data_IF_824686470042
#
_entry.id   IF_824686470042
#
_cell.length_a   1.000
_cell.length_b   1.000
_cell.length_c   1.000
_cell.angle_alpha   90.00
_cell.angle_beta   90.00
_cell.angle_gamma   90.00
#
_symmetry.space_group_name_H-M   'P 1'
#
loop_
_entity.id
_entity.type
_entity.pdbx_description
1 polymer ?
#
# COMPACT_ATOMS: atom_id res chain seq x y z
N UNK A 1 8.19 -3.69 -11.44
CA UNK A 1 6.63 -3.42 -11.22
C UNK A 1 5.84 -4.10 -10.07
N UNK A 2 4.80 -3.48 -9.57
CA UNK A 2 4.16 -4.27 -8.65
C UNK A 2 3.31 -5.71 -9.17
N UNK A 3 2.94 -5.60 -10.14
CA UNK A 3 2.23 -6.56 -10.94
C UNK A 3 2.78 -7.88 -10.20
N UNK A 4 3.95 -8.45 -10.72
CA UNK A 4 4.12 -10.15 -10.68
C UNK A 4 4.03 -10.54 -8.68
N UNK A 5 4.56 -9.58 -7.93
CA UNK A 5 4.40 -9.44 -6.48
C UNK A 5 3.24 -9.81 -6.20
N UNK A 6 1.70 -9.11 -6.34
CA UNK A 6 0.19 -8.61 -6.23
C UNK A 6 -0.13 -10.04 -6.42
N UNK A 7 -0.13 -10.16 -7.98
CA UNK A 7 -0.65 -11.99 -8.96
C UNK A 7 -0.28 -12.88 -7.69
N UNK A 8 1.17 -12.95 -7.20
CA UNK A 8 1.59 -14.16 -6.50
C UNK A 8 1.00 -13.81 -5.10
N UNK A 9 0.92 -13.04 -4.17
CA UNK A 9 0.38 -13.24 -2.94
C UNK A 9 -1.11 -13.54 -3.08
N UNK A 10 -1.63 -12.92 -4.43
CA UNK A 10 -3.06 -13.12 -4.51
C UNK A 10 -3.31 -14.90 -4.27
N UNK A 11 -2.50 -15.65 -5.02
CA UNK A 11 -1.89 -16.83 -5.52
C UNK A 11 -1.99 -17.27 -3.93
N UNK A 12 -1.14 -17.21 -3.13
CA UNK A 12 -0.58 -17.69 -2.44
C UNK A 12 -1.78 -17.70 -0.88
N UNK A 13 -2.48 -16.67 -0.48
CA UNK A 13 -3.82 -16.39 0.40
C UNK A 13 -4.46 -17.41 0.02
N UNK A 14 -5.22 -17.24 -1.98
CA UNK A 14 -6.24 -18.55 -2.09
C UNK A 14 -5.89 -19.66 -1.82
N UNK A 15 -4.61 -19.91 -1.99
CA UNK A 15 -4.36 -21.25 -1.44
C UNK A 15 -4.03 -21.81 -0.19
N UNK A 16 -4.29 -20.87 0.60
CA UNK A 16 -4.53 -21.01 2.44
C UNK A 16 -5.70 -20.89 2.91
N UNK A 17 -7.01 -20.34 2.23
CA UNK A 17 -8.21 -19.73 2.36
C UNK A 17 -9.34 -20.75 1.79
N UNK A 18 -10.14 -21.50 2.78
CA UNK A 18 -11.19 -21.81 1.80
C UNK A 18 -11.85 -21.62 0.75
N UNK A 19 -12.22 -22.28 -0.33
CA UNK A 19 -12.45 -21.62 -1.71
C UNK A 19 -13.75 -20.60 -1.69
N UNK A 20 -14.25 -20.96 -0.88
CA UNK A 20 -15.92 -19.91 -0.93
C UNK A 20 -15.58 -18.80 0.15
N UNK A 21 -14.33 -18.18 0.31
CA UNK A 21 -13.71 -17.13 1.19
C UNK A 21 -13.41 -16.01 0.21
N UNK A 22 -14.50 -15.25 0.20
CA UNK A 22 -13.87 -14.20 -0.32
C UNK A 22 -12.75 -13.29 0.28
N UNK A 23 -11.77 -12.48 -0.69
CA UNK A 23 -10.46 -11.74 -0.56
C UNK A 23 -11.25 -10.37 -0.67
N UNK A 24 -10.73 -9.91 0.57
CA UNK A 24 -10.99 -8.07 0.36
C UNK A 24 -9.46 -7.48 0.34
N UNK A 25 -9.25 -6.41 -0.13
CA UNK A 25 -7.84 -5.28 0.12
C UNK A 25 -8.30 -4.35 0.57
N UNK A 26 -7.13 -3.98 1.53
CA UNK A 26 -6.95 -3.02 1.97
C UNK A 26 -5.22 -2.03 1.55
N UNK A 27 -5.50 -0.62 0.53
CA UNK A 27 -4.58 -0.16 -0.26
C UNK A 27 -3.66 0.44 0.14
N UNK A 28 -2.46 0.86 0.43
CA UNK A 28 -1.33 1.85 0.99
C UNK A 28 -0.53 2.15 0.33
N UNK A 29 0.27 3.47 0.29
CA UNK A 29 1.18 3.56 -0.62
C UNK A 29 1.19 5.06 -1.65
N UNK A 30 1.87 4.95 -2.61
CA UNK A 30 2.15 6.09 -3.35
C UNK A 30 2.42 7.27 -3.11
N UNK A 31 3.15 7.72 -2.20
CA UNK A 31 4.01 8.17 -1.79
C UNK A 31 5.11 9.00 -2.26
N UNK A 32 5.61 10.36 -2.73
CA UNK A 32 6.27 10.87 -3.49
C UNK A 32 7.42 10.93 -2.46
N UNK A 33 7.85 10.62 -1.77
CA UNK A 33 8.63 10.59 -0.49
C UNK A 33 10.00 11.47 -0.81
N UNK A 34 9.61 12.63 0.08
CA UNK A 34 10.57 13.56 -0.12
C UNK A 34 11.00 14.41 -1.76
N UNK A 35 10.67 14.24 -2.48
CA UNK A 35 11.87 14.17 -3.93
C UNK A 35 11.15 15.13 -4.86
N UNK A 36 11.55 16.39 -4.27
CA UNK A 36 11.53 17.54 -4.62
C UNK A 36 12.22 18.05 -5.97
N UNK A 37 12.75 16.65 -6.68
CA UNK A 37 13.46 17.37 -7.99
C UNK A 37 12.10 17.60 -8.94
N UNK A 38 13.14 18.35 -10.01
CA UNK A 38 11.89 18.53 -11.09
C UNK A 38 11.59 17.42 -12.45
N UNK A 39 12.62 16.29 -11.63
CA UNK A 39 11.99 14.81 -12.72
C UNK A 39 11.05 14.05 -12.77
N UNK A 40 10.42 14.39 -13.84
CA UNK A 40 8.73 14.13 -14.07
C UNK A 40 8.50 13.10 -13.97
N UNK A 41 9.92 11.68 -14.12
CA UNK A 41 9.57 10.82 -14.15
C UNK A 41 9.70 9.78 -13.13
N UNK A 42 10.34 10.20 -12.40
CA UNK A 42 10.49 9.61 -10.94
C UNK A 42 9.43 9.83 -9.70
N UNK A 43 8.55 11.33 -10.24
CA UNK A 43 7.90 11.90 -8.81
C UNK A 43 6.60 10.72 -9.28
N UNK A 44 6.44 10.05 -10.15
CA UNK A 44 4.89 9.27 -9.92
C UNK A 44 5.48 7.79 -9.80
N UNK A 45 6.17 6.99 -9.20
CA UNK A 45 6.73 5.94 -9.30
C UNK A 45 5.51 4.99 -8.20
N UNK A 46 5.46 5.86 -7.07
CA UNK A 46 4.49 5.23 -5.93
C UNK A 46 3.09 5.45 -6.90
N UNK A 47 2.62 6.17 -7.66
CA UNK A 47 1.18 6.31 -8.16
C UNK A 47 1.12 5.63 -8.74
N UNK A 48 2.04 5.30 -9.97
CA UNK A 48 2.21 4.22 -10.74
C UNK A 48 2.09 2.62 -10.48
N UNK A 49 3.25 2.20 -9.57
CA UNK A 49 2.67 1.18 -9.07
C UNK A 49 1.62 0.53 -8.30
N UNK A 50 0.99 1.47 -7.51
CA UNK A 50 -0.19 1.53 -7.08
C UNK A 50 -1.36 1.44 -8.09
N UNK A 51 -1.27 2.37 -9.23
CA UNK A 51 -2.28 1.94 -10.05
C UNK A 51 -2.00 0.38 -10.82
N UNK A 52 -1.14 -0.10 -10.93
CA UNK A 52 -0.88 -1.60 -11.31
C UNK A 52 -1.02 -2.32 -10.14
N UNK A 53 -1.54 -2.59 -8.96
CA UNK A 53 -1.58 -3.09 -7.78
C UNK A 53 -3.18 -3.08 -8.28
N UNK A 54 -3.84 -1.81 -8.21
CA UNK A 54 -5.37 -1.58 -8.12
C UNK A 54 -6.09 -2.96 -9.79
N UNK A 55 -5.12 -1.91 -10.57
CA UNK A 55 -5.54 -2.72 -12.06
C UNK A 55 -5.76 -4.54 -11.81
N UNK A 56 -4.56 -5.12 -11.08
CA UNK A 56 -4.80 -6.65 -11.02
C UNK A 56 -6.03 -6.95 -9.95
N UNK A 57 -6.05 -5.90 -8.66
CA UNK A 57 -7.53 -6.61 -7.93
C UNK A 57 -9.04 -6.40 -8.56
N UNK A 58 -9.12 -5.53 -9.72
CA UNK A 58 -9.93 -5.72 -10.43
C UNK A 58 -9.98 -6.55 -11.37
N UNK A 59 -9.24 -6.66 -11.96
CA UNK A 59 -8.85 -8.09 -12.82
C UNK A 59 -8.88 -9.27 -11.56
N UNK A 60 -9.09 -9.43 -10.98
CA UNK A 60 -9.09 -10.89 -9.93
C UNK A 60 -10.44 -10.71 -9.43
N UNK A 61 -11.01 -9.41 -9.26
CA UNK A 61 -12.79 -9.43 -8.68
C UNK A 61 -12.48 -9.26 -7.63
N UNK A 62 -11.42 -8.86 -6.86
CA UNK A 62 -11.35 -8.52 -4.99
C UNK A 62 -11.68 -6.86 -4.95
N UNK A 63 -12.31 -6.64 -4.24
CA UNK A 63 -13.04 -5.58 -3.83
C UNK A 63 -11.87 -4.76 -3.04
N UNK A 64 -11.69 -3.68 -3.16
CA UNK A 64 -10.90 -2.90 -1.97
C UNK A 64 -11.81 -2.05 -1.15
N UNK A 65 -11.54 -2.59 -0.03
CA UNK A 65 -12.50 -2.11 1.58
C UNK A 65 -11.78 -0.89 1.88
N UNK A 66 -10.86 -0.71 1.50
CA UNK A 66 -10.22 0.94 2.35
C UNK A 66 -8.72 1.15 1.30
N UNK A 67 -8.43 2.41 1.44
CA UNK A 67 -7.47 3.30 0.66
C UNK A 67 -7.07 4.15 0.94
N UNK A 68 -5.43 4.77 1.24
CA UNK A 68 -4.59 5.33 2.06
C UNK A 68 -3.74 5.53 0.82
N UNK A 69 -3.66 6.68 -0.01
CA UNK A 69 -2.54 7.11 -1.06
C UNK A 69 -2.40 8.30 -1.52
N UNK A 70 -1.28 8.36 -2.12
CA UNK A 70 -0.59 9.43 -2.06
C UNK A 70 0.19 10.47 -1.30
N UNK A 71 0.26 11.50 -1.31
CA UNK A 71 1.00 12.36 -0.40
C UNK A 71 2.71 12.44 0.02
N UNK A 72 3.31 13.28 0.92
CA UNK A 72 4.56 13.70 0.60
C UNK A 72 5.10 12.78 1.50
N UNK A 73 4.73 12.33 2.44
CA UNK A 73 5.14 11.62 3.80
C UNK A 73 5.45 10.00 3.59
N UNK A 74 6.58 9.32 4.25
CA UNK A 74 6.95 8.36 4.36
C UNK A 74 5.72 7.98 5.58
N UNK A 75 5.50 6.33 5.03
CA UNK A 75 4.36 5.80 6.22
C UNK A 75 4.73 4.21 6.47
N UNK A 76 4.71 4.14 8.01
CA UNK A 76 4.94 2.92 8.57
C UNK A 76 3.52 2.03 8.91
N UNK A 77 3.05 0.93 7.84
CA UNK A 77 1.73 0.13 8.06
C UNK A 77 1.91 -1.18 8.64
N UNK A 78 0.94 -1.33 9.26
CA UNK A 78 0.61 -2.22 10.71
C UNK A 78 -0.55 -2.93 10.18
N UNK A 79 -0.49 -4.46 9.68
CA UNK A 79 -1.56 -4.98 9.39
C UNK A 79 -1.62 -6.01 10.48
N UNK A 80 -2.99 -5.95 11.16
CA UNK A 80 -3.05 -7.30 12.13
C UNK A 80 -4.10 -8.44 11.40
N UNK A 81 -3.56 -9.45 11.38
CA UNK A 81 -3.94 -10.38 11.06
C UNK A 81 -5.37 -11.02 11.79
N UNK A 82 -5.64 -10.83 12.94
CA UNK A 82 -6.67 -11.23 13.43
C UNK A 82 -7.92 -10.57 13.42
N UNK A 83 -7.65 -9.10 13.38
CA UNK A 83 -8.70 -8.14 12.84
C UNK A 83 -9.06 -7.67 11.47
N UNK A 84 -7.90 -8.07 10.53
CA UNK A 84 -8.17 -7.17 9.31
C UNK A 84 -7.28 -5.62 9.71
N UNK A 85 -6.98 -5.32 10.91
CA UNK A 85 -7.30 -3.72 10.56
C UNK A 85 -6.12 -2.99 10.18
N UNK A 86 -5.53 -2.21 9.34
CA UNK A 86 -4.66 -1.41 8.72
C UNK A 86 -4.47 0.06 9.72
N UNK A 87 -3.05 -0.19 10.96
CA UNK A 87 -2.86 1.44 11.08
C UNK A 87 -1.63 1.50 10.54
N UNK A 88 -1.80 2.66 10.10
CA UNK A 88 -1.02 3.50 8.89
C UNK A 88 -0.49 4.56 10.29
N UNK A 89 0.81 4.50 10.11
CA UNK A 89 1.77 5.49 10.90
C UNK A 89 2.70 6.34 10.16
N UNK A 90 2.47 7.94 10.43
CA UNK A 90 3.60 8.94 9.77
C UNK A 90 4.69 8.80 10.26
N UNK A 91 5.83 9.73 10.02
CA UNK A 91 7.04 10.16 10.68
C UNK A 91 6.95 10.93 10.90
N UNK A 92 7.15 11.95 11.80
CA UNK A 92 7.09 13.45 12.09
C UNK A 92 8.56 13.20 12.33
N UNK A 93 10.05 14.22 11.73
CA UNK A 93 11.33 14.20 12.48
C UNK A 93 11.00 15.39 13.16
N UNK A 94 11.16 15.11 14.88
CA UNK A 94 10.94 16.45 15.51
C UNK A 94 12.15 17.74 15.23
N UNK A 95 12.03 18.74 16.16
CA UNK A 95 13.52 19.28 15.80
C UNK A 95 14.53 19.09 16.12
N UNK A 96 14.79 17.68 17.01
CA UNK A 96 15.86 16.98 16.84
C UNK A 96 16.51 15.91 16.29
N UNK A 97 15.54 15.81 14.87
CA UNK A 97 16.01 14.85 14.41
C UNK A 97 15.04 13.16 14.50
N UNK A 98 14.60 13.23 15.25
CA UNK A 98 13.89 12.09 16.32
C UNK A 98 12.73 11.82 15.46
N UNK A 99 12.45 10.20 14.58
CA UNK A 99 11.76 10.07 14.38
C UNK A 99 10.41 10.11 15.28
N UNK A 100 9.42 10.87 14.95
CA UNK A 100 8.18 10.33 15.91
C UNK A 100 7.00 9.82 15.22
N UNK A 101 6.69 8.32 15.48
CA UNK A 101 4.88 8.05 14.85
C UNK A 101 4.14 8.53 15.51
N UNK A 102 3.11 9.10 14.46
CA UNK A 102 2.14 9.98 14.75
C UNK A 102 0.95 8.82 14.18
N UNK A 103 0.38 8.15 15.18
CA UNK A 103 -0.93 7.40 14.76
C UNK A 103 -2.40 8.05 14.04
#
# INVERSE_FOLDING_TARGET
SAGPATRHLISEVRGKVHPESRLIAKVTGGSIGGYRGNDSLVANIGGNTLLSVVEILVEEEIDIEGMHTGGEKERKVIFDLETGDVMIMFGIRNKSGKEIAVI
#
